data_IF_782270444885
#
_entry.id   IF_782270444885
#
_cell.length_a   1.000
_cell.length_b   1.000
_cell.length_c   1.000
_cell.angle_alpha   90.00
_cell.angle_beta   90.00
_cell.angle_gamma   90.00
#
_symmetry.space_group_name_H-M   'P 1'
#
loop_
_entity.id
_entity.type
_entity.pdbx_description
1 polymer ?
#
# COMPACT_ATOMS: atom_id res chain seq x y z
N UNK A 1 0.12 -12.45 7.03
CA UNK A 1 -0.11 -11.10 6.59
C UNK A 1 -1.54 -11.24 5.63
N UNK A 2 -2.37 -10.61 5.68
CA UNK A 2 -3.69 -10.85 4.63
C UNK A 2 -3.32 -10.72 3.20
N UNK A 3 -4.21 -11.26 2.40
CA UNK A 3 -4.19 -12.23 0.70
C UNK A 3 -4.65 -10.40 0.27
N UNK A 4 -3.60 -9.65 -0.08
CA UNK A 4 -4.31 -8.78 -1.16
C UNK A 4 -5.02 -9.10 -2.14
N UNK A 5 -4.72 -10.55 -3.21
CA UNK A 5 -6.00 -10.79 -3.77
C UNK A 5 -7.04 -10.99 -3.30
N UNK A 6 -7.60 -10.88 -2.59
CA UNK A 6 -9.06 -10.77 -2.00
C UNK A 6 -9.74 -9.67 -2.53
N UNK A 7 -8.59 -8.51 -2.38
CA UNK A 7 -9.28 -6.70 -2.40
C UNK A 7 -9.31 -6.45 -3.50
N UNK A 8 -8.25 -7.00 -3.90
CA UNK A 8 -7.59 -6.03 -5.44
C UNK A 8 -7.24 -6.65 -6.76
N UNK A 9 -7.35 -6.46 -7.98
CA UNK A 9 -6.96 -6.59 -9.19
C UNK A 9 -5.43 -6.60 -9.78
N UNK A 10 -4.67 -7.30 -9.33
CA UNK A 10 -2.92 -7.03 -9.03
C UNK A 10 -2.34 -6.65 -10.30
N UNK A 11 -2.66 -7.89 -11.12
CA UNK A 11 -2.42 -7.87 -12.46
C UNK A 11 -2.41 -5.94 -13.11
N UNK A 12 -3.58 -5.52 -12.69
CA UNK A 12 -3.95 -3.80 -13.45
C UNK A 12 -3.81 -3.14 -12.77
N UNK A 13 -2.92 -3.28 -11.46
CA UNK A 13 -2.14 -2.00 -10.69
C UNK A 13 -1.31 -1.13 -11.95
N UNK A 14 -1.42 -0.03 -11.90
CA UNK A 14 -0.56 0.94 -12.64
C UNK A 14 0.13 2.74 -12.03
N UNK A 15 0.79 2.87 -12.59
CA UNK A 15 0.99 4.29 -12.54
C UNK A 15 0.80 5.28 -13.79
N UNK A 16 0.50 6.34 -13.10
CA UNK A 16 0.01 7.54 -14.41
C UNK A 16 1.02 8.44 -13.57
N UNK A 17 0.86 9.74 -14.69
CA UNK A 17 0.88 11.33 -14.27
C UNK A 17 -0.73 11.88 -14.54
N UNK A 18 -0.73 12.51 -13.29
CA UNK A 18 -2.27 13.43 -13.12
C UNK A 18 -1.52 14.46 -12.65
N UNK A 19 -1.51 15.54 -13.30
CA UNK A 19 -0.88 16.37 -12.82
C UNK A 19 -1.66 17.03 -12.14
N UNK A 20 -2.93 17.22 -12.16
CA UNK A 20 -4.40 17.70 -10.97
C UNK A 20 -4.05 17.25 -9.76
N UNK A 21 -3.22 16.03 -9.57
CA UNK A 21 -2.91 15.21 -8.42
C UNK A 21 -1.19 15.20 -7.89
N UNK A 22 -0.86 16.17 -8.45
CA UNK A 22 0.54 16.53 -8.00
C UNK A 22 1.69 15.48 -8.45
N UNK A 23 1.27 15.41 -10.15
CA UNK A 23 2.27 14.49 -10.71
C UNK A 23 1.82 12.58 -10.80
N UNK A 24 3.11 11.58 -10.64
CA UNK A 24 3.06 10.27 -10.45
C UNK A 24 2.12 10.07 -9.40
N UNK A 25 0.65 8.95 -9.50
CA UNK A 25 0.45 8.44 -8.78
C UNK A 25 0.03 6.90 -9.33
N UNK A 26 -0.11 5.93 -7.93
CA UNK A 26 -0.58 5.07 -8.41
C UNK A 26 -1.55 4.64 -8.07
N UNK A 27 -2.40 3.62 -9.31
CA UNK A 27 -3.93 3.37 -9.18
C UNK A 27 -3.69 1.69 -8.59
N UNK A 28 -4.30 1.18 -7.84
CA UNK A 28 -4.79 -0.01 -7.22
C UNK A 28 -6.40 -0.41 -7.60
N UNK A 29 -6.45 -0.99 -8.27
CA UNK A 29 -7.87 -1.51 -9.01
C UNK A 29 -8.46 -2.17 -7.86
N UNK A 30 -10.05 -1.87 -7.33
CA UNK A 30 -10.53 -3.10 -6.42
C UNK A 30 -11.04 -3.71 -7.32
N UNK A 31 -11.20 -4.80 -6.22
CA UNK A 31 -12.54 -6.00 -6.88
C UNK A 31 -13.80 -6.06 -6.65
N UNK A 32 -14.96 -6.39 -7.45
CA UNK A 32 -16.17 -6.37 -7.29
C UNK A 32 -16.94 -6.79 -5.98
N UNK A 33 -17.35 -5.89 -5.36
CA UNK A 33 -18.01 -6.02 -3.67
C UNK A 33 -17.18 -6.23 -2.74
N UNK A 34 -15.89 -5.12 -2.96
CA UNK A 34 -15.07 -5.54 -1.41
C UNK A 34 -15.15 -4.34 -0.74
N UNK A 35 -15.49 -4.93 0.91
CA UNK A 35 -15.22 -3.28 1.74
C UNK A 35 -13.96 -2.29 1.40
N UNK A 36 -14.10 -1.25 0.83
CA UNK A 36 -13.32 -0.45 0.51
C UNK A 36 -12.10 0.36 1.86
N UNK A 37 -12.93 0.01 3.00
CA UNK A 37 -11.96 0.50 4.19
C UNK A 37 -10.89 -0.21 4.71
N UNK A 38 -11.39 -1.83 4.36
CA UNK A 38 -10.84 -2.68 4.51
C UNK A 38 -9.65 -3.28 3.55
N UNK A 39 -9.73 -3.10 2.41
CA UNK A 39 -9.11 -2.73 1.28
C UNK A 39 -7.72 -2.19 1.65
N UNK A 40 -8.32 -0.71 1.66
CA UNK A 40 -7.03 0.54 2.08
C UNK A 40 -6.49 0.51 3.24
N UNK A 41 -7.40 -0.25 4.47
CA UNK A 41 -5.83 -0.61 5.72
C UNK A 41 -5.38 -1.43 4.91
N UNK A 42 -5.20 -2.81 4.72
CA UNK A 42 -5.04 -3.72 3.94
C UNK A 42 -3.21 -3.14 2.95
N UNK A 43 -4.07 -2.67 2.36
CA UNK A 43 -2.74 -1.99 1.15
C UNK A 43 -1.84 -0.80 2.22
N UNK A 44 -2.76 0.07 3.07
CA UNK A 44 -1.45 1.20 3.63
C UNK A 44 -0.49 0.06 4.54
N UNK A 45 -0.66 -0.92 5.10
CA UNK A 45 0.03 -1.52 5.97
C UNK A 45 1.14 -2.66 4.94
N UNK A 46 0.54 -3.00 4.01
CA UNK A 46 1.21 -4.04 3.16
C UNK A 46 2.31 -2.40 2.35
N UNK A 47 2.14 -1.82 2.13
CA UNK A 47 2.94 -0.71 1.54
C UNK A 47 3.88 0.14 2.54
N UNK A 48 3.47 0.10 4.16
CA UNK A 48 4.47 0.51 4.87
C UNK A 48 5.26 -0.25 5.08
N UNK A 49 5.11 -1.70 5.39
CA UNK A 49 5.95 -3.33 5.23
C UNK A 49 7.12 -3.14 4.11
N UNK A 50 6.81 -2.66 3.26
CA UNK A 50 7.25 -2.93 1.79
C UNK A 50 8.28 -1.84 1.70
N UNK A 51 7.98 -1.09 2.42
CA UNK A 51 9.20 0.49 2.28
C UNK A 51 10.11 0.85 3.23
N UNK A 52 9.61 -0.51 4.39
CA UNK A 52 10.36 -0.71 5.98
C UNK A 52 11.27 -1.77 5.11
N UNK A 53 10.83 -2.48 4.73
CA UNK A 53 11.61 -3.89 3.71
C UNK A 53 13.07 -2.90 2.95
N UNK A 54 12.24 -2.36 2.07
CA UNK A 54 13.20 -1.28 1.18
C UNK A 54 14.43 -0.96 1.43
N UNK A 55 13.70 0.14 2.37
CA UNK A 55 14.47 1.69 3.13
C UNK A 55 15.16 1.37 4.44
N UNK A 56 14.82 0.52 5.08
CA UNK A 56 15.20 0.29 6.15
C UNK A 56 14.66 0.86 6.98
N UNK A 57 13.72 1.94 7.23
CA UNK A 57 13.44 3.42 8.07
C UNK A 57 11.81 2.43 8.44
N UNK A 58 11.80 2.85 10.22
CA UNK A 58 10.31 2.44 10.22
C UNK A 58 9.27 2.64 10.25
N UNK A 59 8.99 2.93 8.78
CA UNK A 59 7.40 2.95 8.11
C UNK A 59 5.94 2.53 8.91
N UNK A 60 5.03 3.51 9.07
CA UNK A 60 4.02 3.43 10.10
C UNK A 60 3.21 3.52 8.89
N UNK A 61 1.40 2.67 8.52
CA UNK A 61 0.62 2.79 8.24
C UNK A 61 -0.73 3.90 9.24
N UNK A 62 -0.79 4.88 8.93
CA UNK A 62 -1.55 5.60 10.22
C UNK A 62 -3.07 6.21 9.22
N UNK A 63 -3.97 6.10 9.68
CA UNK A 63 -5.39 6.77 9.12
C UNK A 63 -5.39 8.16 9.41
N UNK A 64 -5.71 8.83 8.54
CA UNK A 64 -5.76 10.05 8.89
C UNK A 64 -7.12 11.07 8.86
N UNK A 65 -7.54 11.82 9.46
CA UNK A 65 -9.02 12.27 9.17
C UNK A 65 -9.97 12.02 9.32
N UNK A 66 -11.20 12.11 8.93
CA UNK A 66 -12.67 11.68 9.14
C UNK A 66 -13.07 10.97 7.54
N UNK A 67 -12.39 11.16 6.69
CA UNK A 67 -12.59 10.51 5.03
C UNK A 67 -11.43 9.56 5.40
N UNK A 68 -11.65 8.34 4.63
CA UNK A 68 -11.08 7.00 4.94
C UNK A 68 -9.84 7.25 4.36
N UNK A 69 -8.77 7.83 4.73
CA UNK A 69 -8.14 8.03 3.93
C UNK A 69 -6.82 7.51 5.05
N UNK A 70 -5.15 6.95 4.63
CA UNK A 70 -4.52 6.35 5.16
C UNK A 70 -2.77 7.44 4.90
N UNK A 71 -2.19 7.44 5.88
CA UNK A 71 -0.42 8.26 5.80
C UNK A 71 0.27 7.07 6.10
N UNK A 72 1.08 6.47 5.07
CA UNK A 72 2.51 6.08 5.20
C UNK A 72 3.62 6.98 5.52
N UNK A 73 4.44 6.71 6.28
CA UNK A 73 5.45 7.78 6.50
C UNK A 73 6.30 7.01 7.91
N UNK A 74 7.16 7.57 7.71
CA UNK A 74 8.27 7.60 8.72
C UNK A 74 8.17 8.47 10.11
N UNK A 75 8.00 7.79 10.95
CA UNK A 75 7.53 8.31 12.65
C UNK A 75 8.91 9.74 12.29
N UNK A 76 8.12 10.87 12.78
CA UNK A 76 8.82 12.00 13.20
C UNK A 76 9.14 13.13 11.83
N UNK A 77 9.03 12.46 10.48
CA UNK A 77 9.23 13.02 9.37
C UNK A 77 7.14 13.55 8.75
N UNK A 78 6.90 14.86 8.88
CA UNK A 78 6.01 15.35 8.35
C UNK A 78 6.26 15.61 6.38
N UNK A 79 7.39 15.91 6.56
CA UNK A 79 7.19 15.78 4.66
C UNK A 79 8.09 14.86 4.17
N UNK A 80 7.55 13.82 4.05
CA UNK A 80 7.93 12.67 3.55
C UNK A 80 6.70 11.74 3.86
N UNK A 81 5.85 11.12 2.95
CA UNK A 81 5.56 9.85 2.74
C UNK A 81 4.24 9.59 1.81
N UNK A 82 3.71 8.57 1.78
CA UNK A 82 2.29 8.63 0.71
C UNK A 82 1.00 8.47 1.53
N UNK A 83 0.09 9.45 0.70
CA UNK A 83 -1.09 9.56 0.99
C UNK A 83 -1.96 8.03 0.19
N UNK A 84 -2.88 7.38 0.73
CA UNK A 84 -3.41 6.72 0.11
C UNK A 84 -5.27 6.91 0.49
N UNK A 85 -5.77 6.81 -0.30
CA UNK A 85 -7.79 7.42 -0.40
C UNK A 85 -8.46 5.87 -1.69
N UNK A 86 -9.27 6.21 -1.23
CA UNK A 86 -10.17 5.73 -2.49
C UNK A 86 -11.18 6.76 -3.36
N UNK A 87 -11.38 6.22 -4.34
CA UNK A 87 -11.79 6.92 -5.34
C UNK A 87 -12.40 6.14 -6.59
N UNK A 88 -13.96 5.97 -6.20
CA UNK A 88 -14.74 5.48 -7.21
C UNK A 88 -14.73 3.53 -6.75
N UNK A 89 -13.77 2.98 -7.89
CA UNK A 89 -13.68 1.78 -7.65
C UNK A 89 -11.97 0.84 -7.45
N UNK A 90 -11.34 2.12 -7.34
CA UNK A 90 -9.71 2.17 -6.99
C UNK A 90 -9.14 2.73 -5.80
N UNK A 91 -8.07 2.34 -5.03
CA UNK A 91 -7.19 2.68 -4.35
C UNK A 91 -6.52 3.99 -5.17
N UNK A 92 -6.04 5.05 -4.63
CA UNK A 92 -5.17 6.07 -5.34
C UNK A 92 -4.09 6.61 -4.11
N UNK A 93 -2.74 6.11 -4.52
CA UNK A 93 -1.56 6.09 -3.61
C UNK A 93 -0.95 7.63 -4.47
N UNK A 94 -1.06 8.65 -4.04
CA UNK A 94 -0.04 9.86 -3.97
C UNK A 94 1.52 9.88 -3.07
N UNK A 95 2.27 10.97 -3.55
CA UNK A 95 3.23 11.23 -3.16
C UNK A 95 2.61 12.55 -2.24
N UNK A 96 2.81 12.77 -0.98
CA UNK A 96 2.51 13.84 0.13
C UNK A 96 3.67 15.34 -0.01
N UNK A 97 4.86 14.56 -0.57
CA UNK A 97 6.35 15.19 -0.96
C UNK A 97 7.37 14.45 -1.50
N UNK A 98 8.37 15.70 -2.17
CA UNK A 98 9.29 14.38 -2.80
C UNK A 98 9.87 13.66 -1.85
N UNK A 99 9.63 12.67 -2.39
CA UNK A 99 10.45 11.41 -1.58
C UNK A 99 11.33 10.85 -2.19
N UNK A 100 12.55 10.59 -2.07
CA UNK A 100 14.12 11.00 -2.04
C UNK A 100 14.37 9.92 -3.17
N UNK A 101 13.48 8.83 -2.97
CA UNK A 101 13.62 7.86 -4.10
C UNK A 101 12.80 7.65 -5.13
N UNK A 102 12.51 8.30 -6.04
CA UNK A 102 11.43 8.55 -7.46
C UNK A 102 11.13 6.87 -7.81
N UNK A 103 11.67 5.76 -7.51
CA UNK A 103 11.76 4.59 -8.11
C UNK A 103 10.53 3.67 -7.05
N UNK A 104 10.54 4.13 -6.13
CA UNK A 104 9.45 3.49 -5.02
C UNK A 104 8.61 2.96 -5.66
N UNK A 105 7.39 3.75 -6.31
CA UNK A 105 6.25 3.25 -7.11
C UNK A 105 6.28 2.58 -8.07
N UNK A 106 7.39 2.59 -8.79
CA UNK A 106 7.82 1.29 -9.60
C UNK A 106 8.07 0.03 -9.07
N UNK A 107 8.86 -0.01 -8.30
CA UNK A 107 9.13 -1.15 -7.59
C UNK A 107 7.67 -1.36 -6.52
N UNK A 108 6.96 -0.43 -6.41
CA UNK A 108 5.75 -1.17 -4.96
C UNK A 108 5.15 -1.60 -6.23
N UNK A 109 4.58 -1.36 -7.55
CA UNK A 109 3.75 -1.62 -8.35
C UNK A 109 4.20 -2.70 -8.66
N UNK A 110 5.52 -3.32 -9.46
CA UNK A 110 6.18 -4.27 -9.75
C UNK A 110 6.21 -5.52 -8.35
N UNK A 111 6.35 -5.14 -7.26
CA UNK A 111 6.25 -6.33 -6.55
C UNK A 111 4.03 -6.30 -6.01
N UNK A 112 3.49 -5.51 -6.47
CA UNK A 112 2.18 -5.92 -5.83
C UNK A 112 1.80 -7.03 -7.22
N UNK A 113 2.24 -6.60 -8.01
CA UNK A 113 1.79 -7.43 -9.72
C UNK A 113 2.42 -9.07 -9.51
N UNK A 114 3.78 -9.00 -9.17
CA UNK A 114 4.16 -10.73 -8.51
C UNK A 114 3.94 -10.85 -7.29
N UNK A 115 3.31 -10.12 -6.75
CA UNK A 115 2.28 -10.78 -5.43
C UNK A 115 1.96 -12.52 -5.39
N UNK A 116 2.96 -12.95 -5.07
CA UNK A 116 2.51 -14.90 -4.77
C UNK A 116 2.10 -14.84 -3.38
N UNK A 117 0.70 -15.13 -2.80
CA UNK A 117 0.60 -15.37 -1.61
C UNK A 117 1.18 -16.71 -1.54
N UNK A 118 2.34 -16.50 -0.65
CA UNK A 118 3.02 -17.62 0.29
C UNK A 118 1.71 -17.54 1.57
N UNK A 119 1.17 -18.64 1.92
CA UNK A 119 0.61 -18.96 3.21
C UNK A 119 2.02 -19.16 3.98
N UNK A 120 1.89 -18.21 5.31
CA UNK A 120 2.70 -18.14 6.00
C UNK A 120 2.83 -19.74 6.27
N UNK A 121 4.05 -20.88 6.26
CA UNK A 121 3.76 -21.90 7.29
C UNK A 121 3.24 -22.07 8.45
N UNK A 122 1.99 -22.67 8.65
CA UNK A 122 1.69 -22.49 9.93
C UNK A 122 3.16 -23.01 11.19
N UNK A 123 3.67 -22.23 11.94
CA UNK A 123 4.54 -22.58 12.71
C UNK A 123 3.49 -23.73 13.73
N UNK A 124 3.87 -25.16 13.75
CA UNK A 124 3.50 -25.67 13.88
C UNK A 124 4.21 -25.95 15.82
N UNK A 125 3.46 -25.10 16.42
CA UNK A 125 4.19 -25.39 17.51
C UNK A 125 3.32 -27.12 18.32
N UNK A 126 3.47 -27.65 17.69
CA UNK A 126 3.53 -28.94 18.52
C UNK A 126 4.51 -29.03 19.79
N UNK A 127 3.83 -28.23 20.79
CA UNK A 127 4.07 -28.72 22.25
C UNK A 127 3.66 -30.48 22.61
N UNK A 128 4.90 -31.17 22.25
CA UNK A 128 4.98 -32.37 22.89
C UNK A 128 4.00 -32.27 24.55
N UNK A 129 3.41 -33.46 24.30
CA UNK A 129 3.25 -34.01 25.45
C UNK A 129 3.60 -33.53 27.05
#
# INVERSE_FOLDING_TARGET
MENLKEYFILDKVRIDDLRDLGGEVMIVPLRERVDYRRALEVLSKNLAQFIQKELGKGYSATKIGYQDEWLVREPGHQSYGLKLYHEAEQIIITRVAILEDESIFKRYCQYLRDFEYHPSEQEEEEEFI
#
